data_IF_577727499506
#
_entry.id   IF_577727499506
#
_cell.length_a   1.000
_cell.length_b   1.000
_cell.length_c   1.000
_cell.angle_alpha   90.00
_cell.angle_beta   90.00
_cell.angle_gamma   90.00
#
_symmetry.space_group_name_H-M   'P 1'
#
loop_
_entity.id
_entity.type
_entity.pdbx_description
1 polymer ?
#
# COMPACT_ATOMS: atom_id res chain seq x y z
N UNK A 1 9.72 12.28 12.68
CA UNK A 1 8.53 11.42 11.94
C UNK A 1 9.13 10.85 10.60
N UNK A 2 8.91 9.64 10.64
CA UNK A 2 8.82 8.55 9.54
C UNK A 2 7.79 9.26 8.56
N UNK A 3 8.18 9.57 6.93
CA UNK A 3 7.17 10.13 6.31
C UNK A 3 7.57 8.93 4.93
N UNK A 4 6.36 8.93 4.06
CA UNK A 4 6.04 8.80 2.78
C UNK A 4 6.08 9.68 2.08
N UNK A 5 7.17 9.40 0.56
CA UNK A 5 6.92 10.20 -0.67
C UNK A 5 6.27 9.33 -1.67
N UNK A 6 5.89 9.92 -2.72
CA UNK A 6 5.09 8.90 -3.28
C UNK A 6 6.33 8.97 -4.49
N UNK A 7 6.13 7.80 -5.21
CA UNK A 7 6.45 7.88 -6.60
C UNK A 7 5.91 8.20 -7.85
N UNK A 8 5.67 9.41 -8.64
CA UNK A 8 4.98 9.54 -9.37
C UNK A 8 5.30 8.96 -11.01
N UNK A 9 6.07 8.31 -10.90
CA UNK A 9 6.77 7.52 -12.20
C UNK A 9 5.56 6.82 -12.07
N UNK A 10 5.22 6.06 -11.49
CA UNK A 10 3.70 5.12 -12.02
C UNK A 10 2.86 6.10 -12.69
N UNK A 11 2.20 7.06 -12.93
CA UNK A 11 1.71 7.82 -12.96
C UNK A 11 1.47 8.04 -14.45
N UNK A 12 0.76 7.54 -15.75
CA UNK A 12 1.16 7.31 -17.20
C UNK A 12 0.46 8.48 -17.56
N UNK A 13 -0.35 9.15 -17.07
CA UNK A 13 -1.05 10.26 -17.51
C UNK A 13 -0.30 11.22 -16.98
N UNK A 14 -0.06 12.32 -18.58
CA UNK A 14 0.87 13.96 -18.46
C UNK A 14 -0.35 14.61 -17.62
N UNK A 15 -0.22 14.42 -16.73
CA UNK A 15 -0.54 15.94 -15.84
C UNK A 15 0.64 16.27 -15.07
N UNK A 16 -0.41 17.33 -13.78
CA UNK A 16 0.96 17.73 -13.26
C UNK A 16 1.42 17.18 -11.91
N UNK A 17 2.27 17.43 -11.57
CA UNK A 17 2.44 16.65 -9.96
C UNK A 17 1.81 15.80 -9.18
N UNK A 18 1.44 17.26 -8.71
CA UNK A 18 0.21 17.29 -7.78
C UNK A 18 -0.96 16.39 -8.14
N UNK A 19 -1.55 16.37 -9.46
CA UNK A 19 -2.91 15.67 -9.70
C UNK A 19 -2.14 14.45 -9.69
N UNK A 20 -0.41 13.82 -10.00
CA UNK A 20 -0.20 12.35 -9.71
C UNK A 20 -0.42 11.87 -8.76
N UNK A 21 0.24 13.04 -7.66
CA UNK A 21 0.29 12.70 -6.00
C UNK A 21 -1.23 12.45 -5.32
N UNK A 22 -2.13 13.16 -6.17
CA UNK A 22 -3.59 13.02 -5.74
C UNK A 22 -4.04 11.57 -6.19
N UNK A 23 -4.19 11.24 -7.44
CA UNK A 23 -4.54 10.10 -7.83
C UNK A 23 -3.95 8.80 -7.01
N UNK A 24 -2.45 8.91 -6.74
CA UNK A 24 -1.91 8.23 -6.10
C UNK A 24 -2.11 8.12 -4.35
N UNK A 25 -3.20 9.13 -4.16
CA UNK A 25 -3.64 9.15 -2.78
C UNK A 25 -4.72 8.18 -2.63
N UNK A 26 -5.41 8.04 -3.59
CA UNK A 26 -6.91 7.76 -3.87
C UNK A 26 -7.21 6.53 -4.27
N UNK A 27 -5.92 5.51 -4.44
CA UNK A 27 -5.20 4.40 -4.92
C UNK A 27 -6.22 3.75 -3.61
N UNK A 28 -7.27 2.61 -4.31
CA UNK A 28 -8.19 1.80 -3.15
C UNK A 28 -7.21 0.96 -1.93
N UNK A 29 -6.31 0.38 -2.60
CA UNK A 29 -5.76 -0.22 -1.35
C UNK A 29 -5.28 0.30 -0.19
N UNK A 30 -4.98 1.72 -0.91
CA UNK A 30 -4.35 2.30 0.29
C UNK A 30 -5.40 3.13 1.30
N UNK A 31 -6.72 3.85 1.03
CA UNK A 31 -8.33 3.38 1.12
C UNK A 31 -8.40 2.44 2.47
N UNK A 32 -8.53 1.40 1.33
CA UNK A 32 -8.59 -0.14 2.42
C UNK A 32 -7.67 -0.63 3.36
N UNK A 33 -6.64 -0.22 3.25
CA UNK A 33 -5.84 -0.36 4.85
C UNK A 33 -5.98 0.53 5.73
N UNK A 34 -5.81 2.19 5.63
CA UNK A 34 -6.32 3.31 5.82
C UNK A 34 -7.73 2.83 6.82
N UNK A 35 -8.65 2.31 6.49
CA UNK A 35 -9.53 2.11 6.88
C UNK A 35 -9.70 0.63 8.01
N UNK A 36 -9.07 -0.04 7.71
CA UNK A 36 -8.67 -1.49 8.58
C UNK A 36 -7.87 -0.77 9.68
N UNK A 37 -7.05 0.08 9.21
CA UNK A 37 -6.19 0.49 10.79
C UNK A 37 -7.21 0.85 11.91
N UNK A 38 -8.16 1.93 11.22
CA UNK A 38 -9.41 2.66 12.31
C UNK A 38 -10.31 1.62 12.58
N UNK A 39 -10.23 0.48 11.98
CA UNK A 39 -12.33 -0.23 12.66
C UNK A 39 -11.48 -1.28 13.10
N UNK A 40 -10.54 -1.82 13.21
CA UNK A 40 -9.80 -3.38 13.63
C UNK A 40 -8.71 -3.14 15.19
N UNK A 41 -8.47 -3.78 15.85
CA UNK A 41 -7.98 -3.71 17.28
C UNK A 41 -6.37 -3.51 16.64
N UNK A 42 -5.37 -2.96 17.80
CA UNK A 42 -4.50 -2.89 17.76
C UNK A 42 -3.26 -4.26 17.22
N UNK A 43 -2.75 -4.98 16.27
CA UNK A 43 -2.17 -6.03 16.36
C UNK A 43 -2.72 -6.81 15.53
N UNK A 44 -4.13 -6.55 15.07
CA UNK A 44 -4.75 -7.51 14.10
C UNK A 44 -4.62 -7.51 13.07
N UNK A 45 -4.68 -8.51 12.40
CA UNK A 45 -3.77 -8.51 10.87
C UNK A 45 -5.24 -7.55 9.49
N UNK A 46 -4.09 -7.17 8.95
CA UNK A 46 -5.68 -6.41 8.45
C UNK A 46 -5.45 -6.99 6.78
N UNK A 47 -6.30 -7.03 5.66
CA UNK A 47 -6.86 -8.15 5.00
C UNK A 47 -7.15 -7.88 3.88
N UNK A 48 -6.87 -7.26 2.57
CA UNK A 48 -7.16 -6.64 1.92
C UNK A 48 -7.29 -7.37 0.55
N UNK A 49 -8.20 -7.38 -0.58
CA UNK A 49 -8.56 -8.50 -1.38
C UNK A 49 -8.40 -7.29 -2.43
N UNK A 50 -8.20 -7.50 -3.92
CA UNK A 50 -8.64 -6.69 -4.98
C UNK A 50 -8.42 -7.39 -6.41
N UNK A 51 -8.90 -6.85 -7.81
CA UNK A 51 -8.51 -7.93 -8.64
C UNK A 51 -7.81 -6.95 -9.61
N UNK A 52 -6.74 -5.98 -9.38
CA UNK A 52 -5.83 -5.46 -10.23
C UNK A 52 -4.94 -6.31 -9.61
N UNK A 53 -3.49 -5.90 -10.11
CA UNK A 53 -1.87 -6.00 -9.78
C UNK A 53 -2.08 -4.82 -8.39
N UNK A 54 -1.20 -5.02 -7.77
CA UNK A 54 -0.57 -3.79 -7.22
C UNK A 54 0.34 -3.05 -7.80
N UNK A 55 0.38 -2.05 -7.22
CA UNK A 55 0.92 -0.91 -7.98
C UNK A 55 2.41 -0.46 -6.75
N UNK A 56 3.77 -0.20 -7.97
CA UNK A 56 5.05 0.17 -6.90
C UNK A 56 4.74 1.00 -5.79
N UNK A 57 3.64 1.99 -6.03
CA UNK A 57 3.61 2.92 -4.90
C UNK A 57 2.89 2.32 -3.98
N UNK A 58 1.34 1.74 -4.05
CA UNK A 58 1.10 1.08 -3.13
C UNK A 58 1.78 0.06 -2.33
N UNK A 59 2.02 -0.39 -3.03
CA UNK A 59 3.64 -1.57 -2.12
C UNK A 59 4.62 -0.92 -1.43
N UNK A 60 4.85 -0.38 -1.80
CA UNK A 60 6.22 1.14 -0.74
C UNK A 60 5.24 1.55 0.11
N UNK A 61 3.97 2.25 0.03
CA UNK A 61 3.18 1.78 1.24
C UNK A 61 2.77 1.42 1.85
N UNK A 62 2.45 0.20 1.98
CA UNK A 62 2.26 -0.69 2.43
C UNK A 62 3.21 -1.65 3.53
N UNK A 63 4.62 -1.52 2.91
CA UNK A 63 6.20 -1.79 3.81
C UNK A 63 6.02 -0.44 4.37
N UNK A 64 5.98 0.65 4.63
CA UNK A 64 6.22 1.89 5.79
C UNK A 64 4.96 2.02 6.92
N UNK A 65 3.80 1.47 6.43
CA UNK A 65 2.65 1.02 7.13
C UNK A 65 2.52 0.07 8.04
N UNK A 66 3.16 -0.97 7.46
CA UNK A 66 3.55 -2.25 8.23
C UNK A 66 4.99 -1.71 9.11
N UNK A 67 5.76 -1.51 9.29
CA UNK A 67 6.34 -0.58 10.03
C UNK A 67 6.64 0.00 11.21
N UNK A 68 5.99 1.05 10.99
CA UNK A 68 5.20 2.16 11.62
C UNK A 68 4.39 1.68 12.85
N UNK A 69 3.07 0.86 12.31
CA UNK A 69 2.10 0.57 13.22
C UNK A 69 2.53 -0.91 13.72
N UNK A 70 3.36 -2.05 13.02
CA UNK A 70 3.82 -2.96 13.55
C UNK A 70 2.89 -4.29 13.27
N UNK A 71 1.85 -3.91 12.34
CA UNK A 71 0.87 -5.22 11.82
C UNK A 71 1.28 -5.41 10.71
N UNK A 72 0.90 -6.49 10.70
CA UNK A 72 0.81 -7.21 9.35
C UNK A 72 -0.39 -6.85 8.42
N UNK A 73 0.00 -6.56 7.33
CA UNK A 73 -0.79 -6.58 6.35
C UNK A 73 -0.73 -7.84 4.84
N UNK A 74 -2.08 -7.85 4.53
CA UNK A 74 -1.93 -9.21 2.94
C UNK A 74 -2.80 -8.71 2.38
N UNK A 75 -2.26 -8.29 1.41
CA UNK A 75 -2.83 -8.02 -0.05
C UNK A 75 -2.85 -9.34 -1.26
N UNK A 76 -4.20 -9.60 -1.74
CA UNK A 76 -4.19 -10.02 -2.62
C UNK A 76 -4.46 -9.91 -3.71
N UNK A 77 -3.78 -10.05 -4.75
CA UNK A 77 -3.90 -9.28 -5.94
C UNK A 77 -4.34 -10.52 -6.90
N UNK A 78 -4.38 -9.62 -8.35
CA UNK A 78 -4.65 -10.87 -9.09
C UNK A 78 -3.73 -11.84 -9.87
N UNK A 79 -2.52 -11.31 -9.29
CA UNK A 79 -0.99 -12.67 -9.50
C UNK A 79 -0.76 -13.05 -8.31
N UNK A 80 -0.57 -12.54 -7.18
CA UNK A 80 -0.09 -13.07 -5.92
C UNK A 80 -0.86 -12.12 -4.58
N UNK A 81 -0.08 -12.96 -3.40
CA UNK A 81 -0.16 -12.83 -2.16
C UNK A 81 0.90 -12.15 -1.75
N UNK A 82 0.77 -10.65 -1.45
CA UNK A 82 1.76 -9.83 -0.65
C UNK A 82 1.78 -9.72 0.91
N UNK A 83 2.66 -10.14 1.62
CA UNK A 83 2.42 -9.75 3.12
C UNK A 83 3.27 -9.15 3.48
N UNK A 84 2.70 -8.22 4.02
CA UNK A 84 3.65 -7.02 4.67
C UNK A 84 3.78 -7.18 5.94
N UNK A 85 5.40 -7.19 6.17
CA UNK A 85 5.45 -7.40 8.00
C UNK A 85 7.01 -6.30 7.85
N UNK A 86 6.80 -5.62 9.19
CA UNK A 86 8.17 -4.77 9.54
C UNK A 86 8.72 -4.10 8.13
N UNK A 87 8.14 -3.23 7.44
CA UNK A 87 9.16 -2.74 6.41
C UNK A 87 9.09 -3.66 5.23
N UNK A 88 9.20 -5.00 4.93
CA UNK A 88 9.16 -5.96 3.88
C UNK A 88 7.75 -6.65 3.49
N UNK A 89 8.19 -7.24 2.10
CA UNK A 89 6.96 -8.07 1.58
C UNK A 89 7.48 -9.48 1.35
N UNK A 90 6.82 -10.42 1.16
CA UNK A 90 7.05 -11.67 1.10
C UNK A 90 7.56 -11.88 -0.05
N UNK A 91 6.65 -10.59 -1.32
CA UNK A 91 6.90 -10.83 -2.69
C UNK A 91 8.48 -10.76 -3.44
N UNK A 92 9.43 -10.19 -2.53
CA UNK A 92 10.95 -9.80 -3.22
C UNK A 92 10.62 -8.43 -4.36
N UNK A 93 9.56 -7.51 -3.61
CA UNK A 93 9.35 -6.51 -4.34
C UNK A 93 9.66 -6.72 -5.58
N UNK A 94 8.65 -8.10 -6.54
CA UNK A 94 8.19 -8.07 -7.66
C UNK A 94 6.48 -7.62 -7.47
N UNK A 95 6.75 -6.72 -7.28
CA UNK A 95 4.90 -5.86 -6.99
C UNK A 95 3.98 -6.48 -7.77
#
# INVERSE_FOLDING_TARGET
LMGFVPTTECVMFDVEEEEKETVLGYHSEKLAVAFGLISTVNGEVIRVVKNLRVCGDCHQVMKLISKITRREIVVRDNNRFHCFTNGSCSCNDYW
#
